data_IF_810434516934
#
_entry.id   IF_810434516934
#
_cell.length_a   1.000
_cell.length_b   1.000
_cell.length_c   1.000
_cell.angle_alpha   90.00
_cell.angle_beta   90.00
_cell.angle_gamma   90.00
#
_symmetry.space_group_name_H-M   'P 1'
#
loop_
_entity.id
_entity.type
_entity.pdbx_description
1 polymer ?
#
# COMPACT_ATOMS: atom_id res chain seq x y z
N UNK A 1 -3.73 10.76 16.54
CA UNK A 1 -5.46 9.71 15.83
C UNK A 1 -6.10 10.04 14.74
N UNK A 2 -5.98 11.34 14.20
CA UNK A 2 -6.82 12.01 12.91
C UNK A 2 -5.59 11.34 11.52
N UNK A 3 -4.21 11.41 11.93
CA UNK A 3 -3.62 10.70 10.73
C UNK A 3 -4.39 9.87 10.13
N UNK A 4 -4.09 8.93 10.37
CA UNK A 4 -4.88 7.58 9.84
C UNK A 4 -5.95 7.78 9.01
N UNK A 5 -6.96 8.73 9.47
CA UNK A 5 -8.47 9.05 9.15
C UNK A 5 -8.27 9.86 7.83
N UNK A 6 -7.24 10.63 7.43
CA UNK A 6 -6.74 11.17 6.49
C UNK A 6 -6.25 10.26 4.87
N UNK A 7 -5.03 9.59 5.66
CA UNK A 7 -4.81 8.80 4.72
C UNK A 7 -5.45 8.01 4.23
N UNK A 8 -6.53 7.19 5.39
CA UNK A 8 -7.58 6.31 4.56
C UNK A 8 -8.22 7.06 3.87
N UNK A 9 -8.75 8.33 3.87
CA UNK A 9 -10.04 9.10 2.85
C UNK A 9 -8.84 8.90 1.38
N UNK A 10 -7.99 9.57 1.68
CA UNK A 10 -7.31 9.99 0.07
C UNK A 10 -6.38 8.47 -0.63
N UNK A 11 -6.37 7.51 0.50
CA UNK A 11 -6.19 6.15 -0.09
C UNK A 11 -7.61 5.58 -0.82
N UNK A 12 -8.82 5.83 -0.25
CA UNK A 12 -10.01 5.75 -0.76
C UNK A 12 -10.24 6.26 -2.13
N UNK A 13 -10.33 7.64 -2.17
CA UNK A 13 -10.35 8.55 -3.21
C UNK A 13 -9.35 7.85 -4.73
N UNK A 14 -8.47 7.89 -4.07
CA UNK A 14 -7.57 7.79 -5.13
C UNK A 14 -6.30 6.91 -5.33
N UNK A 15 -6.33 6.13 -4.09
CA UNK A 15 -5.46 5.05 -3.86
C UNK A 15 -3.64 5.14 -4.03
N UNK A 16 -3.52 6.81 -3.41
CA UNK A 16 -2.13 7.43 -3.56
C UNK A 16 -1.22 6.43 -2.90
N UNK A 17 -1.69 6.60 -1.56
CA UNK A 17 -0.65 5.91 -0.58
C UNK A 17 -0.19 4.17 -1.35
N UNK A 18 -1.43 3.47 -1.38
CA UNK A 18 -1.45 1.99 -1.68
C UNK A 18 -0.44 1.93 -3.13
N UNK A 19 -0.43 3.02 -4.37
CA UNK A 19 0.18 3.30 -5.55
C UNK A 19 2.04 3.89 -5.48
N UNK A 20 2.01 4.16 -4.36
CA UNK A 20 3.47 4.77 -3.36
C UNK A 20 3.96 3.46 -2.90
N UNK A 21 3.56 2.68 -2.09
CA UNK A 21 3.81 1.36 -1.38
C UNK A 21 4.29 0.78 -2.56
N UNK A 22 3.58 -0.06 -3.52
CA UNK A 22 3.89 -0.65 -4.76
C UNK A 22 5.04 -0.21 -5.39
N UNK A 23 5.66 1.41 -5.35
CA UNK A 23 6.82 1.56 -5.66
C UNK A 23 8.10 1.24 -5.13
N UNK A 24 7.93 1.03 -3.99
CA UNK A 24 8.89 0.89 -2.79
C UNK A 24 9.58 -0.65 -2.93
N UNK A 25 10.35 -1.36 -4.09
CA UNK A 25 10.90 -2.32 -4.00
C UNK A 25 11.04 -3.59 -2.79
N UNK A 26 11.89 -2.65 -2.33
CA UNK A 26 12.21 -3.65 -1.05
C UNK A 26 10.37 -4.21 -0.21
N UNK A 27 9.65 -3.68 -0.24
CA UNK A 27 8.34 -3.75 0.93
C UNK A 27 7.51 -4.90 -0.02
N UNK A 28 7.51 -4.50 -1.92
CA UNK A 28 6.96 -5.71 -2.58
C UNK A 28 7.76 -6.49 -2.12
N UNK A 29 9.21 -6.87 -2.57
CA UNK A 29 9.40 -7.94 -2.52
C UNK A 29 9.74 -8.68 -1.45
N UNK A 30 9.09 -8.28 0.22
CA UNK A 30 9.45 -8.67 1.37
C UNK A 30 7.68 -9.30 1.13
N UNK A 31 6.83 -8.85 0.74
CA UNK A 31 5.41 -9.52 0.40
C UNK A 31 5.77 -10.55 -0.41
N UNK A 32 6.56 -10.32 -1.63
CA UNK A 32 6.50 -11.79 -2.19
C UNK A 32 6.94 -12.82 -1.96
N UNK A 33 7.98 -12.48 -1.10
CA UNK A 33 8.67 -13.90 -0.33
C UNK A 33 8.01 -14.37 1.03
N UNK A 34 6.98 -13.68 1.38
CA UNK A 34 6.04 -13.70 2.29
C UNK A 34 4.93 -14.79 1.57
N UNK A 35 4.96 -14.90 0.63
CA UNK A 35 3.81 -15.51 -0.22
C UNK A 35 2.19 -14.63 -0.67
N UNK A 36 2.65 -13.58 -0.75
CA UNK A 36 1.70 -12.94 -1.12
C UNK A 36 1.46 -12.84 -2.74
N UNK A 37 0.68 -13.19 -3.33
CA UNK A 37 0.09 -13.28 -4.91
C UNK A 37 -0.96 -12.55 -4.79
N UNK A 38 -1.43 -11.86 -6.05
CA UNK A 38 -2.62 -11.36 -6.39
C UNK A 38 -3.43 -9.90 -5.41
N UNK A 39 -4.33 -9.34 -5.81
CA UNK A 39 -4.99 -8.23 -5.14
C UNK A 39 -4.14 -7.26 -4.68
N UNK A 40 -3.17 -7.48 -4.20
CA UNK A 40 -2.70 -6.15 -3.28
C UNK A 40 -0.83 -5.17 -3.65
N UNK A 41 -0.67 -6.62 -5.04
CA UNK A 41 0.90 -7.08 -5.29
C UNK A 41 0.66 -6.48 -7.20
#
# INVERSE_FOLDING_TARGET
DQGPIVMMIENYRSGFLWRLMRKCTPLVLGLRRAGFNNGWL
#
